data_IF_444425924092
#
_entry.id   IF_444425924092
#
_cell.length_a   1.000
_cell.length_b   1.000
_cell.length_c   1.000
_cell.angle_alpha   90.00
_cell.angle_beta   90.00
_cell.angle_gamma   90.00
#
_symmetry.space_group_name_H-M   'P 1'
#
loop_
_entity.id
_entity.type
_entity.pdbx_description
1 polymer ?
#
# COMPACT_ATOMS: atom_id res chain seq x y z
N UNK A 1 18.99 -10.97 25.46
CA UNK A 1 20.14 -11.43 24.76
C UNK A 1 20.36 -9.59 24.76
N UNK A 2 21.60 -9.67 24.08
CA UNK A 2 22.24 -8.06 23.61
C UNK A 2 20.91 -6.94 22.38
N UNK A 3 20.54 -6.24 23.13
CA UNK A 3 19.23 -5.40 22.14
C UNK A 3 20.06 -4.80 20.92
N UNK A 4 21.35 -5.12 20.69
CA UNK A 4 22.24 -4.19 20.00
C UNK A 4 22.10 -4.89 18.54
N UNK A 5 22.18 -6.29 18.87
CA UNK A 5 22.40 -7.56 17.91
C UNK A 5 20.73 -7.82 17.82
N UNK A 6 19.70 -7.38 18.11
CA UNK A 6 18.35 -7.47 17.79
C UNK A 6 18.19 -7.43 16.34
N UNK A 7 18.15 -8.51 15.34
CA UNK A 7 17.59 -8.41 14.40
C UNK A 7 16.46 -8.14 13.58
N UNK A 8 15.19 -8.10 14.58
CA UNK A 8 13.96 -7.98 14.32
C UNK A 8 13.92 -5.78 14.25
N UNK A 9 13.02 -5.28 13.07
CA UNK A 9 12.63 -4.34 12.87
C UNK A 9 11.38 -4.09 12.69
N UNK A 10 10.56 -3.85 13.80
CA UNK A 10 9.08 -3.65 13.39
C UNK A 10 9.30 -1.69 13.09
N UNK A 11 9.13 -1.49 11.57
CA UNK A 11 8.12 -0.59 11.21
C UNK A 11 7.61 -0.20 9.96
N UNK A 12 7.29 1.16 9.83
CA UNK A 12 6.17 1.52 8.99
C UNK A 12 7.19 1.17 7.15
N UNK A 13 6.79 0.24 6.54
CA UNK A 13 7.62 0.15 5.09
C UNK A 13 8.83 -0.05 5.53
N UNK A 14 9.45 -0.48 6.38
CA UNK A 14 11.05 -1.04 6.23
C UNK A 14 11.22 -2.13 5.99
N UNK A 15 12.30 -2.37 5.32
CA UNK A 15 12.07 -3.74 4.96
C UNK A 15 13.22 -4.99 5.95
N UNK A 16 12.08 -5.83 5.91
CA UNK A 16 12.05 -6.58 7.21
C UNK A 16 13.48 -7.31 6.74
N UNK A 17 14.60 -8.20 7.75
CA UNK A 17 15.59 -8.65 7.96
C UNK A 17 15.34 -9.83 7.14
N UNK A 18 14.72 -10.20 6.87
CA UNK A 18 13.81 -11.61 5.86
C UNK A 18 12.86 -11.28 5.39
N UNK A 19 12.68 -11.37 3.83
CA UNK A 19 11.46 -11.23 3.12
C UNK A 19 10.89 -12.18 2.88
N UNK A 20 10.60 -12.80 4.07
CA UNK A 20 9.69 -14.27 4.01
C UNK A 20 8.65 -14.65 2.91
N UNK A 21 8.12 -15.59 1.93
CA UNK A 21 6.89 -15.87 1.74
C UNK A 21 6.64 -14.76 0.72
N UNK A 22 7.15 -14.62 -0.09
CA UNK A 22 6.70 -13.56 -0.95
C UNK A 22 7.72 -13.63 -2.39
N UNK A 23 8.64 -14.58 -2.24
CA UNK A 23 8.90 -15.47 -3.81
C UNK A 23 8.15 -15.35 -4.91
N UNK A 24 7.34 -15.76 -4.69
CA UNK A 24 6.01 -15.68 -5.92
C UNK A 24 6.15 -14.32 -6.56
N UNK A 25 5.86 -13.49 -5.80
CA UNK A 25 5.39 -11.98 -6.50
C UNK A 25 6.67 -11.47 -7.29
N UNK A 26 8.29 -12.00 -6.12
CA UNK A 26 9.00 -11.52 -7.18
C UNK A 26 9.53 -12.10 -8.06
N UNK A 27 9.51 -13.27 -8.91
CA UNK A 27 9.36 -13.86 -9.92
C UNK A 27 8.48 -13.81 -10.33
N UNK A 28 7.46 -13.19 -10.44
CA UNK A 28 6.06 -12.87 -11.17
C UNK A 28 6.53 -11.26 -12.41
N UNK A 29 6.71 -10.46 -10.93
CA UNK A 29 7.22 -9.01 -11.19
C UNK A 29 8.63 -9.44 -12.46
N UNK A 30 9.64 -9.77 -11.96
CA UNK A 30 10.72 -10.08 -12.71
C UNK A 30 9.88 -10.44 -14.44
N UNK A 31 9.40 -11.76 -14.67
CA UNK A 31 8.79 -12.06 -15.63
C UNK A 31 8.22 -10.74 -16.25
N UNK A 32 7.51 -10.25 -15.80
CA UNK A 32 6.54 -8.75 -16.27
C UNK A 32 7.36 -8.09 -17.18
N UNK A 33 8.59 -7.40 -16.18
CA UNK A 33 9.48 -6.69 -16.52
C UNK A 33 10.60 -7.10 -17.85
N UNK A 34 10.73 -8.25 -18.00
CA UNK A 34 11.10 -8.77 -19.00
C UNK A 34 10.22 -9.41 -20.23
N UNK A 35 8.93 -9.28 -20.68
CA UNK A 35 7.83 -9.60 -21.33
C UNK A 35 8.16 -8.05 -22.37
N UNK A 36 7.55 -7.22 -21.28
CA UNK A 36 7.46 -5.67 -21.48
C UNK A 36 8.66 -4.96 -22.04
N UNK A 37 10.24 -5.58 -21.66
CA UNK A 37 10.94 -5.20 -22.47
C UNK A 37 11.41 -5.71 -23.92
N UNK A 38 11.02 -6.86 -23.88
CA UNK A 38 10.93 -7.61 -25.32
C UNK A 38 9.21 -7.44 -26.18
N UNK A 39 8.71 -6.23 -25.93
CA UNK A 39 7.46 -5.42 -26.36
C UNK A 39 6.49 -6.40 -26.54
N UNK A 40 6.25 -7.03 -25.27
CA UNK A 40 4.87 -8.40 -25.10
C UNK A 40 4.38 -7.50 -24.14
N UNK A 41 3.00 -7.08 -24.38
CA UNK A 41 1.92 -6.25 -23.49
C UNK A 41 1.97 -7.14 -22.03
N UNK A 42 1.88 -6.55 -20.93
CA UNK A 42 1.43 -6.93 -19.61
C UNK A 42 0.45 -6.19 -18.94
N UNK A 43 -0.29 -6.53 -18.10
CA UNK A 43 -1.28 -6.36 -17.57
C UNK A 43 -0.52 -5.65 -16.28
N UNK A 44 -0.45 -4.49 -15.66
CA UNK A 44 -0.64 -3.21 -14.27
C UNK A 44 -0.89 -4.27 -13.34
N UNK A 45 0.18 -4.27 -12.18
CA UNK A 45 0.12 -5.29 -11.24
C UNK A 45 -0.58 -4.31 -10.31
N UNK A 46 -1.88 -4.63 -9.41
CA UNK A 46 -2.58 -4.44 -8.17
C UNK A 46 -2.25 -5.18 -6.89
N UNK A 47 -1.75 -4.82 -6.04
CA UNK A 47 -1.23 -5.77 -4.88
C UNK A 47 -2.70 -5.08 -3.51
N UNK A 48 -3.05 -6.26 -3.43
CA UNK A 48 -4.39 -5.79 -2.66
C UNK A 48 -4.68 -6.71 -1.15
N UNK A 49 -4.53 -6.04 -0.05
CA UNK A 49 -4.64 -6.94 1.28
C UNK A 49 -4.97 -5.80 2.67
N UNK A 50 -4.91 -6.37 3.54
CA UNK A 50 -4.87 -5.84 5.12
C UNK A 50 -3.99 -4.91 5.35
N UNK A 51 -4.39 -3.81 6.31
CA UNK A 51 -2.65 -3.03 7.03
C UNK A 51 -2.00 -4.28 7.28
N UNK A 52 -0.56 -4.16 7.35
CA UNK A 52 0.29 -4.65 7.86
C UNK A 52 0.73 -5.78 7.47
N UNK A 53 -0.03 -6.41 6.08
CA UNK A 53 0.81 -7.73 5.61
C UNK A 53 1.71 -7.91 4.78
N UNK A 54 2.21 -6.33 4.51
CA UNK A 54 3.59 -5.90 3.91
C UNK A 54 3.57 -5.36 2.53
N UNK A 55 2.27 -4.75 2.13
CA UNK A 55 2.51 -4.45 0.56
C UNK A 55 3.58 -3.56 0.70
N UNK A 56 3.80 -1.98 1.26
CA UNK A 56 4.17 -0.96 0.98
C UNK A 56 5.76 -2.07 0.98
N UNK A 57 6.38 -3.07 1.64
CA UNK A 57 7.46 -3.39 2.07
C UNK A 57 7.53 -4.23 0.22
N UNK A 58 6.42 -4.82 -0.17
CA UNK A 58 6.38 -5.68 -1.58
C UNK A 58 6.75 -4.41 -2.44
N UNK A 59 5.98 -3.67 -2.46
CA UNK A 59 6.13 -2.36 -3.37
C UNK A 59 7.69 -1.84 -3.26
N UNK A 60 8.17 -1.70 -2.40
CA UNK A 60 9.36 -1.15 -2.95
C UNK A 60 10.72 -2.08 -3.08
N UNK A 61 10.52 -3.23 -2.58
CA UNK A 61 11.00 -4.35 -3.48
C UNK A 61 10.96 -4.70 -4.56
N UNK A 62 9.76 -4.73 -5.53
CA UNK A 62 9.60 -4.64 -7.13
C UNK A 62 10.12 -3.38 -7.17
N UNK A 63 10.11 -2.27 -6.84
CA UNK A 63 11.00 -1.32 -7.29
C UNK A 63 12.49 -1.55 -7.28
N UNK A 64 12.80 -1.83 -6.35
CA UNK A 64 14.08 -2.49 -6.49
C UNK A 64 14.61 -2.95 -7.67
N UNK A 65 13.57 -3.96 -7.77
CA UNK A 65 13.88 -5.14 -9.06
C UNK A 65 13.61 -4.40 -10.10
N UNK A 66 12.91 -3.27 -10.01
CA UNK A 66 12.70 -2.90 -11.81
C UNK A 66 14.05 -2.05 -11.79
N UNK A 67 14.54 -1.27 -11.07
CA UNK A 67 15.93 -0.41 -10.43
C UNK A 67 16.89 -1.47 -11.39
N UNK A 68 17.28 -2.78 -10.81
CA UNK A 68 18.42 -4.10 -11.05
C UNK A 68 18.47 -4.42 -12.51
N UNK A 69 16.99 -4.29 -13.12
CA UNK A 69 16.63 -4.10 -14.41
C UNK A 69 16.84 -3.15 -15.24
N UNK A 70 17.60 -1.57 -14.71
CA UNK A 70 17.71 -0.94 -15.59
C UNK A 70 16.46 -0.23 -15.67
N UNK A 71 15.28 0.18 -15.64
CA UNK A 71 14.30 0.73 -15.63
C UNK A 71 13.78 2.27 -15.30
N UNK A 72 13.42 2.97 -15.79
CA UNK A 72 13.21 4.00 -15.10
C UNK A 72 11.66 4.01 -14.13
N UNK A 73 12.05 4.40 -12.72
CA UNK A 73 10.81 4.21 -11.65
C UNK A 73 10.83 5.89 -10.86
N UNK A 74 9.21 5.58 -10.63
CA UNK A 74 8.94 6.74 -9.84
C UNK A 74 7.77 5.93 -8.66
N UNK A 75 7.86 6.74 -7.66
CA UNK A 75 7.11 6.49 -6.40
C UNK A 75 6.14 7.44 -5.87
N UNK A 76 4.58 6.75 -5.66
CA UNK A 76 3.93 7.79 -5.03
C UNK A 76 3.52 6.89 -4.05
N UNK A 77 2.86 7.89 -3.07
CA UNK A 77 2.17 7.42 -2.00
C UNK A 77 0.55 8.53 -2.11
N UNK A 78 -0.40 8.35 -2.11
CA UNK A 78 -1.47 8.60 -2.69
C UNK A 78 -2.34 9.12 -0.96
N UNK A 79 -2.71 10.26 -1.29
CA UNK A 79 -3.34 10.99 -0.37
C UNK A 79 -4.74 11.79 -0.09
N UNK A 80 -5.41 11.22 0.79
CA UNK A 80 -7.10 11.97 0.67
C UNK A 80 -6.94 13.31 0.10
N UNK A 81 -7.88 13.87 -0.61
CA UNK A 81 -7.95 15.32 -1.15
C UNK A 81 -6.94 15.59 -1.94
N UNK A 82 -5.79 15.15 -2.22
CA UNK A 82 -5.22 15.28 -3.26
C UNK A 82 -4.76 14.84 -4.56
N UNK A 83 -4.95 15.79 -5.58
CA UNK A 83 -4.87 15.49 -6.97
C UNK A 83 -3.32 14.76 -7.07
N UNK A 84 -3.39 13.58 -8.02
CA UNK A 84 -2.37 12.45 -9.03
C UNK A 84 -1.61 13.34 -9.81
N UNK A 85 -1.75 14.40 -10.36
CA UNK A 85 -1.33 15.53 -11.28
C UNK A 85 0.26 16.01 -10.70
N UNK A 86 0.45 16.50 -9.53
CA UNK A 86 1.64 16.66 -8.93
C UNK A 86 2.62 15.48 -8.54
N UNK A 87 2.20 14.43 -7.87
CA UNK A 87 2.90 13.13 -7.42
C UNK A 87 3.44 12.54 -8.71
N UNK A 88 2.59 12.19 -9.77
CA UNK A 88 2.83 11.39 -11.40
C UNK A 88 4.08 12.63 -11.65
N UNK A 89 3.72 13.51 -11.87
CA UNK A 89 4.58 14.59 -12.48
C UNK A 89 6.32 14.69 -11.68
N UNK A 90 6.56 14.34 -10.23
CA UNK A 90 7.31 14.13 -9.21
C UNK A 90 8.38 12.85 -9.77
N UNK A 91 7.31 12.11 -10.13
CA UNK A 91 7.54 10.36 -9.97
C UNK A 91 8.34 10.26 -11.63
N UNK A 92 7.25 10.85 -12.56
CA UNK A 92 8.53 10.75 -13.80
C UNK A 92 9.26 11.36 -13.82
N UNK A 93 9.41 12.56 -13.73
CA UNK A 93 10.50 13.21 -13.72
C UNK A 93 12.12 12.32 -13.07
N UNK A 94 11.83 11.44 -11.53
CA UNK A 94 12.42 11.07 -11.20
C UNK A 94 12.70 9.62 -12.36
N UNK A 95 11.79 8.96 -12.67
CA UNK A 95 12.08 8.38 -13.66
C UNK A 95 12.97 8.00 -15.17
N UNK A 96 12.65 9.28 -15.67
CA UNK A 96 13.24 9.89 -17.08
C UNK A 96 14.74 10.21 -16.48
N UNK A 97 15.03 10.93 -15.49
CA UNK A 97 16.45 10.91 -14.88
C UNK A 97 17.13 9.78 -14.95
N UNK A 98 16.73 8.71 -14.02
CA UNK A 98 17.21 7.78 -14.69
C UNK A 98 17.86 7.14 -15.61
N UNK A 99 16.79 7.22 -16.80
CA UNK A 99 17.16 7.32 -18.38
C UNK A 99 17.68 7.48 -18.95
N UNK A 100 18.20 9.40 -18.55
CA UNK A 100 18.67 10.12 -19.58
C UNK A 100 19.77 10.27 -19.62
N UNK A 101 20.75 9.72 -18.66
CA UNK A 101 22.15 9.37 -19.20
C UNK A 101 22.25 8.38 -20.63
N UNK A 102 21.96 7.72 -20.29
CA UNK A 102 21.41 6.35 -21.42
C UNK A 102 20.94 6.82 -22.61
N UNK A 103 19.93 7.72 -22.34
CA UNK A 103 19.17 8.28 -23.86
C UNK A 103 20.27 8.99 -24.54
N UNK A 104 20.29 8.54 -26.11
CA UNK A 104 20.78 8.87 -27.25
C UNK A 104 20.44 10.59 -28.07
N UNK A 105 19.40 11.13 -27.55
CA UNK A 105 18.65 12.17 -28.26
C UNK A 105 18.61 12.92 -26.75
N UNK A 106 19.59 14.17 -26.16
CA UNK A 106 19.16 15.04 -25.21
C UNK A 106 18.25 15.76 -25.55
N UNK A 107 17.90 16.65 -26.70
CA UNK A 107 17.07 17.41 -27.05
C UNK A 107 15.45 16.56 -26.73
N UNK A 108 14.77 15.20 -26.67
CA UNK A 108 14.01 14.61 -26.56
C UNK A 108 13.43 14.50 -25.59
N UNK A 109 14.69 14.28 -24.34
CA UNK A 109 14.34 14.14 -23.20
C UNK A 109 14.04 15.67 -22.50
N UNK A 110 14.63 16.83 -23.39
CA UNK A 110 14.40 18.41 -22.89
C UNK A 110 13.12 18.32 -23.22
N UNK A 111 12.35 18.23 -24.53
CA UNK A 111 10.81 18.46 -25.03
C UNK A 111 10.01 17.70 -24.09
N UNK A 112 10.44 16.54 -23.59
CA UNK A 112 9.50 15.83 -22.19
C UNK A 112 9.29 16.27 -21.17
N UNK A 113 10.44 16.91 -21.01
CA UNK A 113 10.54 17.60 -19.34
C UNK A 113 9.36 18.83 -19.44
N UNK A 114 10.00 19.63 -20.27
CA UNK A 114 9.33 20.66 -21.39
C UNK A 114 7.43 20.56 -20.97
N UNK A 115 7.19 19.61 -21.97
CA UNK A 115 5.84 18.82 -21.60
C UNK A 115 5.44 18.75 -19.86
N UNK A 116 5.98 17.54 -19.33
CA UNK A 116 6.36 17.69 -17.87
C UNK A 116 5.88 18.37 -17.06
N UNK A 117 6.66 19.92 -16.85
CA UNK A 117 6.41 21.07 -16.55
C UNK A 117 5.10 21.74 -16.90
N UNK A 118 4.88 21.81 -17.60
CA UNK A 118 3.26 22.47 -18.40
C UNK A 118 2.69 21.61 -17.38
N UNK A 119 2.49 20.38 -17.73
CA UNK A 119 1.47 19.56 -17.19
C UNK A 119 1.55 19.29 -15.30
N UNK A 120 2.09 20.03 -14.45
CA UNK A 120 2.61 20.03 -13.35
C UNK A 120 2.37 21.43 -12.77
N UNK A 121 2.37 22.61 -13.85
CA UNK A 121 1.81 23.74 -13.40
C UNK A 121 0.38 24.25 -13.99
N UNK A 122 0.00 23.14 -14.58
CA UNK A 122 -1.31 23.27 -14.38
C UNK A 122 -2.53 23.01 -13.51
N UNK A 123 -1.81 22.28 -12.62
CA UNK A 123 -2.43 21.73 -11.41
C UNK A 123 -2.87 23.02 -10.05
N UNK A 124 -1.87 24.15 -10.69
CA UNK A 124 -1.94 25.44 -9.54
C UNK A 124 -3.13 26.48 -10.16
N UNK A 125 -3.60 26.11 -11.34
CA UNK A 125 -4.43 26.96 -11.47
C UNK A 125 -5.98 26.76 -11.77
N UNK A 126 -6.36 25.43 -11.33
CA UNK A 126 -7.41 24.56 -11.41
C UNK A 126 -8.28 24.92 -10.08
N UNK A 127 -7.86 25.30 -9.04
CA UNK A 127 -7.98 24.98 -8.27
C UNK A 127 -8.55 25.84 -7.32
N UNK A 128 -8.78 27.56 -7.65
CA UNK A 128 -9.07 28.85 -7.32
C UNK A 128 -9.69 29.93 -8.18
N UNK A 129 -11.17 30.65 -8.15
CA UNK A 129 -11.55 31.40 -9.03
C UNK A 129 -10.60 32.42 -8.54
N UNK A 130 -10.02 33.28 -9.98
CA UNK A 130 -9.70 34.51 -9.55
C UNK A 130 -8.28 35.06 -8.81
N UNK A 131 -7.85 34.54 -7.44
CA UNK A 131 -6.63 35.04 -7.49
C UNK A 131 -5.13 33.93 -7.50
N UNK A 132 -4.52 35.09 -7.66
CA UNK A 132 -3.08 34.69 -7.98
C UNK A 132 -2.62 33.65 -7.42
N UNK A 133 -1.44 32.77 -7.90
CA UNK A 133 -1.22 31.87 -6.76
C UNK A 133 -0.35 32.22 -5.92
N UNK A 134 -0.26 32.18 -4.47
CA UNK A 134 1.12 32.61 -3.61
C UNK A 134 2.42 32.07 -4.26
N UNK A 135 3.31 32.36 -4.01
CA UNK A 135 4.68 32.25 -4.23
C UNK A 135 4.79 30.93 -4.21
N UNK A 136 4.62 30.59 -2.78
CA UNK A 136 4.48 29.14 -2.10
C UNK A 136 3.82 27.69 -3.15
N UNK A 137 2.86 28.06 -3.72
CA UNK A 137 2.19 27.13 -4.88
C UNK A 137 3.25 27.15 -6.26
N UNK A 138 4.07 27.75 -6.60
CA UNK A 138 4.82 27.16 -7.49
C UNK A 138 5.93 26.20 -7.39
N UNK A 139 4.75 25.06 -7.67
CA UNK A 139 5.90 23.91 -7.75
C UNK A 139 6.94 24.03 -8.67
N UNK A 140 8.17 24.05 -7.98
CA UNK A 140 9.54 24.07 -9.24
C UNK A 140 9.93 22.70 -8.99
N UNK A 141 10.03 21.80 -10.05
CA UNK A 141 10.77 20.55 -9.87
C UNK A 141 12.23 20.55 -10.35
N UNK A 142 13.10 21.21 -9.94
CA UNK A 142 14.09 21.82 -10.64
C UNK A 142 14.02 21.61 -12.06
N UNK A 143 13.31 21.28 -12.98
CA UNK A 143 13.41 21.35 -14.76
C UNK A 143 13.77 22.19 -14.86
N UNK A 144 14.97 22.65 -15.28
CA UNK A 144 15.62 23.53 -16.00
C UNK A 144 15.18 23.98 -17.53
N UNK A 145 14.42 23.36 -18.21
CA UNK A 145 14.21 23.71 -19.29
C UNK A 145 12.79 24.34 -19.31
N UNK A 146 12.38 25.00 -20.70
CA UNK A 146 10.92 25.69 -20.10
C UNK A 146 9.87 24.95 -20.24
N UNK A 147 8.49 25.21 -20.06
CA UNK A 147 7.14 25.00 -20.03
C UNK A 147 6.97 24.34 -21.73
N UNK A 148 6.73 23.37 -21.94
CA UNK A 148 6.28 23.25 -23.71
C UNK A 148 4.67 23.16 -23.80
N UNK A 149 3.84 23.93 -23.98
CA UNK A 149 2.38 23.84 -24.05
C UNK A 149 2.23 23.43 -25.41
N UNK A 150 0.45 23.22 -25.54
CA UNK A 150 -0.04 22.23 -26.36
C UNK A 150 0.30 20.81 -26.31
N UNK A 151 0.17 20.28 -25.22
CA UNK A 151 0.09 18.68 -25.18
C UNK A 151 0.38 18.23 -23.40
N UNK A 152 -0.81 17.73 -22.82
CA UNK A 152 -1.11 17.18 -21.46
C UNK A 152 -0.76 18.11 -20.88
N UNK A 153 -1.68 19.74 -21.26
CA UNK A 153 -2.06 21.01 -20.48
C UNK A 153 -3.49 21.22 -20.94
N UNK A 154 -4.29 20.14 -21.29
CA UNK A 154 -5.84 20.62 -21.89
C UNK A 154 -6.40 21.16 -20.91
N UNK A 155 -6.10 20.19 -19.27
CA UNK A 155 -6.77 20.68 -18.06
C UNK A 155 -7.61 19.69 -17.51
N UNK A 156 -7.77 18.47 -18.89
CA UNK A 156 -8.56 17.44 -18.37
C UNK A 156 -7.66 16.50 -17.83
N UNK A 157 -8.19 15.80 -16.35
CA UNK A 157 -6.15 15.12 -16.29
C UNK A 157 -6.48 13.74 -16.97
N UNK A 158 -7.24 13.70 -17.24
CA UNK A 158 -7.78 11.95 -18.01
C UNK A 158 -6.66 11.84 -19.92
N UNK A 159 -7.19 13.17 -20.41
CA UNK A 159 -6.69 13.48 -21.65
C UNK A 159 -4.97 13.94 -21.25
N UNK A 160 -4.93 14.37 -20.20
CA UNK A 160 -3.35 15.09 -20.17
C UNK A 160 -2.70 14.12 -19.31
N UNK A 161 -2.75 12.76 -18.47
CA UNK A 161 -2.38 11.93 -18.33
C UNK A 161 -1.98 10.95 -19.28
N UNK A 162 -2.74 10.66 -19.99
CA UNK A 162 -2.90 9.39 -21.12
C UNK A 162 -1.49 10.59 -22.42
N UNK A 163 -1.57 11.32 -22.59
CA UNK A 163 -0.69 12.32 -23.67
C UNK A 163 0.93 11.67 -22.47
N UNK A 164 1.03 12.34 -21.24
CA UNK A 164 1.89 12.53 -20.64
C UNK A 164 2.68 10.63 -20.66
N UNK A 165 1.84 10.19 -20.30
CA UNK A 165 2.59 8.47 -19.82
C UNK A 165 2.71 8.03 -20.76
N UNK A 166 2.17 8.61 -22.44
CA UNK A 166 2.69 8.08 -23.58
C UNK A 166 3.55 8.76 -23.97
N UNK A 167 4.12 9.84 -23.97
CA UNK A 167 5.59 10.17 -24.03
C UNK A 167 6.47 9.85 -22.83
N UNK A 168 6.08 10.08 -21.87
CA UNK A 168 7.36 9.33 -21.26
C UNK A 168 7.50 7.48 -21.53
N UNK A 169 6.65 6.25 -21.86
CA UNK A 169 6.77 5.37 -22.78
C UNK A 169 7.68 5.68 -23.72
N UNK A 170 7.50 6.39 -24.45
CA UNK A 170 8.29 6.65 -26.13
C UNK A 170 9.91 7.33 -25.67
N UNK A 171 9.61 7.70 -24.14
CA UNK A 171 11.79 8.25 -23.61
C UNK A 171 11.93 6.58 -23.50
N UNK A 172 11.42 5.82 -22.44
CA UNK A 172 11.60 4.75 -22.58
C UNK A 172 12.17 3.86 -23.24
N UNK A 173 11.35 3.80 -24.29
CA UNK A 173 11.24 2.71 -25.90
C UNK A 173 12.91 2.99 -26.55
N UNK A 174 13.00 4.69 -26.68
CA UNK A 174 14.27 5.12 -27.07
C UNK A 174 15.53 4.47 -26.30
N UNK A 175 15.30 4.29 -24.96
CA UNK A 175 16.47 4.08 -24.41
C UNK A 175 16.62 2.25 -24.48
N UNK A 176 15.85 1.42 -25.33
CA UNK A 176 15.29 0.11 -25.12
C UNK A 176 14.87 -0.41 -23.54
N UNK A 177 14.33 0.56 -22.70
CA UNK A 177 13.85 -0.17 -21.44
C UNK A 177 12.54 0.39 -20.98
N UNK A 178 11.74 0.18 -19.73
CA UNK A 178 10.91 0.25 -19.16
C UNK A 178 10.58 1.76 -18.25
N UNK A 179 9.79 2.04 -18.02
CA UNK A 179 8.87 3.17 -16.73
C UNK A 179 8.12 2.68 -15.86
N UNK A 180 8.34 2.09 -14.66
CA UNK A 180 7.57 1.37 -13.63
C UNK A 180 7.20 2.72 -12.34
N UNK A 181 5.55 2.62 -12.62
CA UNK A 181 5.76 3.35 -11.93
C UNK A 181 4.71 2.94 -10.58
N UNK A 182 5.21 3.05 -9.26
CA UNK A 182 4.75 2.34 -7.97
C UNK A 182 3.45 2.90 -7.13
N UNK A 183 2.43 2.94 -7.11
CA UNK A 183 1.71 3.85 -6.30
C UNK A 183 1.00 3.00 -4.99
N UNK A 184 1.41 3.75 -4.14
CA UNK A 184 0.98 3.00 -2.91
C UNK A 184 -0.36 3.82 -1.86
N UNK A 185 -1.43 3.14 -1.49
CA UNK A 185 -2.67 3.32 -0.72
C UNK A 185 -2.82 3.86 -1.78
N UNK A 186 -3.46 3.45 -2.97
CA UNK A 186 -4.55 3.42 -4.09
C UNK A 186 -5.24 3.87 -3.69
N UNK A 187 -6.38 3.52 -2.69
CA UNK A 187 -7.72 3.99 -2.29
C UNK A 187 -7.87 5.23 -1.95
N UNK A 188 -7.22 5.99 -1.49
CA UNK A 188 -7.27 7.20 -1.27
C UNK A 188 -7.16 8.19 -2.99
N UNK A 189 -6.94 8.12 -3.96
CA UNK A 189 -6.81 8.32 -4.67
C UNK A 189 -8.36 8.95 -5.19
N UNK A 190 -8.52 10.17 -5.76
CA UNK A 190 -10.12 10.61 -5.94
C UNK A 190 -10.34 9.92 -7.42
N UNK A 191 -12.01 9.63 -7.58
CA UNK A 191 -12.76 9.54 -9.22
C UNK A 191 -12.06 9.39 -9.91
N UNK A 192 -11.80 10.59 -10.28
CA UNK A 192 -11.09 11.79 -11.49
C UNK A 192 -9.86 10.97 -11.55
N UNK A 193 -8.88 10.97 -10.67
CA UNK A 193 -8.03 10.41 -10.74
C UNK A 193 -7.81 9.14 -10.87
N UNK A 194 -8.48 8.32 -10.59
CA UNK A 194 -8.78 6.55 -10.64
C UNK A 194 -8.99 6.43 -12.07
N UNK A 195 -9.85 7.40 -13.01
CA UNK A 195 -10.50 7.88 -13.90
C UNK A 195 -9.31 7.94 -15.15
N UNK A 196 -8.56 8.64 -14.92
CA UNK A 196 -7.62 9.21 -15.53
C UNK A 196 -6.34 8.14 -15.80
N UNK A 197 -5.92 7.38 -14.36
CA UNK A 197 -5.10 6.56 -14.38
C UNK A 197 -5.53 4.96 -15.17
N UNK A 198 -6.68 4.51 -15.03
CA UNK A 198 -7.48 3.97 -15.95
C UNK A 198 -7.11 3.56 -17.48
N UNK A 199 -7.67 5.25 -17.99
CA UNK A 199 -7.99 5.15 -19.13
C UNK A 199 -6.31 5.61 -19.87
N UNK A 200 -5.25 5.90 -18.95
CA UNK A 200 -4.07 5.68 -19.49
C UNK A 200 -3.17 4.53 -19.64
N UNK A 201 -3.36 3.62 -18.23
CA UNK A 201 -2.88 2.26 -18.30
C UNK A 201 -3.82 1.20 -19.54
N UNK A 202 -5.00 2.14 -20.02
CA UNK A 202 -5.69 1.23 -21.33
C UNK A 202 -5.08 1.46 -22.56
N UNK A 203 -4.78 2.82 -22.54
CA UNK A 203 -4.03 3.26 -24.09
C UNK A 203 -2.83 2.97 -24.71
N UNK A 204 -1.69 2.92 -23.04
CA UNK A 204 -0.50 1.98 -22.94
C UNK A 204 -0.83 0.66 -23.54
N UNK A 205 -1.66 0.08 -22.82
CA UNK A 205 -1.87 -1.27 -23.12
C UNK A 205 -1.61 -1.76 -24.69
N UNK A 206 -2.77 -0.97 -25.27
CA UNK A 206 -2.91 -0.93 -26.62
C UNK A 206 -2.13 -0.75 -27.24
N UNK A 207 -1.29 0.35 -27.12
CA UNK A 207 0.09 0.25 -27.51
C UNK A 207 1.22 -0.60 -27.70
N UNK A 208 1.32 -1.36 -26.74
CA UNK A 208 2.26 -2.10 -26.08
C UNK A 208 3.47 -1.48 -25.69
N UNK A 209 3.19 -0.24 -24.92
CA UNK A 209 4.01 1.17 -24.54
C UNK A 209 5.27 0.77 -23.17
N UNK A 210 5.84 0.25 -23.02
CA UNK A 210 6.89 -0.66 -22.21
C UNK A 210 6.80 0.87 -20.96
N UNK A 211 5.34 0.78 -20.31
CA UNK A 211 5.41 1.94 -19.24
C UNK A 211 4.17 0.73 -18.19
N UNK A 212 4.48 0.11 -16.98
CA UNK A 212 3.57 -0.12 -16.09
C UNK A 212 3.70 0.75 -14.86
N UNK A 213 2.31 0.84 -14.01
CA UNK A 213 1.73 0.91 -12.99
C UNK A 213 1.87 -0.32 -11.77
N UNK A 214 2.89 -0.22 -10.84
CA UNK A 214 2.07 -1.26 -10.04
C UNK A 214 1.87 -0.35 -9.13
N UNK A 215 0.54 -0.76 -8.73
CA UNK A 215 -0.32 -0.44 -6.98
C UNK A 215 -0.52 -1.05 -6.00
N UNK A 216 -0.91 -0.27 -4.74
CA UNK A 216 -0.97 -1.27 -3.59
C UNK A 216 -2.18 -0.32 -3.44
N UNK A 217 -2.91 -0.94 -2.84
CA UNK A 217 -4.13 -1.00 -1.55
C UNK A 217 -5.04 -1.69 -0.60
N UNK A 218 -5.78 -1.35 -0.09
CA UNK A 218 -6.98 -2.15 0.39
C UNK A 218 -7.69 -2.99 -0.15
N UNK A 219 -8.14 -4.48 0.09
CA UNK A 219 -8.93 -5.30 -0.19
C UNK A 219 -9.95 -4.79 -1.42
N UNK A 220 -10.65 -3.63 -0.86
CA UNK A 220 -11.70 -3.19 -1.38
C UNK A 220 -11.38 -2.60 -2.94
N UNK A 221 -10.14 -2.16 -3.48
CA UNK A 221 -9.16 -1.63 -4.67
C UNK A 221 -10.10 -1.79 -5.44
N UNK A 222 -10.45 -3.53 -6.17
CA UNK A 222 -10.81 -3.69 -7.12
C UNK A 222 -12.26 -3.08 -7.31
N UNK A 223 -12.79 -2.97 -6.40
CA UNK A 223 -14.33 -2.51 -6.56
C UNK A 223 -14.10 -0.54 -6.94
N UNK A 224 -13.40 0.23 -6.10
CA UNK A 224 -13.44 1.28 -6.46
C UNK A 224 -12.66 1.43 -7.88
N UNK A 225 -11.74 1.09 -8.44
CA UNK A 225 -11.47 0.79 -9.94
C UNK A 225 -12.21 0.42 -10.94
N UNK A 226 -13.15 -0.63 -10.39
CA UNK A 226 -14.67 -1.16 -11.51
C UNK A 226 -15.36 -0.18 -11.26
N UNK A 227 -15.59 0.76 -10.28
CA UNK A 227 -16.37 2.02 -10.28
C UNK A 227 -16.08 3.21 -11.47
N UNK A 228 -15.12 3.10 -11.18
CA UNK A 228 -14.44 4.51 -11.95
C UNK A 228 -14.50 3.94 -13.99
N UNK A 229 -13.95 2.88 -13.83
CA UNK A 229 -13.87 1.92 -14.94
C UNK A 229 -14.04 0.93 -15.84
N UNK A 230 -15.71 0.41 -15.79
CA UNK A 230 -15.97 -0.66 -16.07
C UNK A 230 -14.86 -2.00 -16.49
N UNK A 231 -13.90 -1.74 -17.79
CA UNK A 231 -13.32 -2.55 -18.37
C UNK A 231 -12.04 -2.73 -16.92
N UNK A 232 -11.72 -2.00 -16.32
CA UNK A 232 -10.64 -1.65 -15.14
C UNK A 232 -10.55 -3.70 -14.82
N UNK A 233 -11.71 -4.47 -14.74
CA UNK A 233 -11.41 -5.79 -14.19
C UNK A 233 -10.37 -6.51 -14.88
N UNK A 234 -10.05 -6.25 -16.69
CA UNK A 234 -9.13 -6.67 -17.64
C UNK A 234 -7.83 -6.11 -17.70
N UNK A 235 -8.17 -5.03 -17.54
CA UNK A 235 -6.82 -4.32 -17.30
C UNK A 235 -5.59 -4.52 -16.15
N UNK A 236 -6.22 -4.68 -15.38
CA UNK A 236 -5.51 -4.72 -14.07
C UNK A 236 -4.71 -6.67 -13.73
N UNK A 237 -3.99 -6.73 -13.07
CA UNK A 237 -4.01 -8.35 -12.86
C UNK A 237 -3.43 -7.96 -10.90
N UNK A 238 -4.55 -8.12 -10.66
CA UNK A 238 -4.55 -8.13 -9.01
C UNK A 238 -4.51 -9.52 -8.03
N UNK A 239 -3.16 -9.12 -7.23
CA UNK A 239 -2.85 -10.28 -6.67
C UNK A 239 -2.95 -10.05 -4.94
N UNK A 240 -3.41 -11.07 -4.40
CA UNK A 240 -3.66 -10.04 -2.68
C UNK A 240 -2.57 -11.02 -2.24
N UNK A 241 -2.02 -9.80 -1.01
CA UNK A 241 -1.54 -9.87 -0.17
C UNK A 241 -2.01 -10.00 0.95
N UNK A 242 -1.81 -11.60 1.34
CA UNK A 242 -2.06 -12.27 2.63
C UNK A 242 -0.96 -12.28 3.73
N UNK A 243 -1.44 -12.64 5.34
CA UNK A 243 -0.51 -13.14 6.09
C UNK A 243 0.53 -13.94 5.50
N UNK A 244 1.88 -14.10 6.29
CA UNK A 244 2.07 -15.57 6.41
C UNK A 244 1.48 -16.78 6.87
N UNK A 245 2.46 -17.50 5.41
CA UNK A 245 1.77 -19.02 6.40
C UNK A 245 2.70 -19.22 7.36
N UNK A 246 2.57 -20.45 7.84
CA UNK A 246 3.22 -21.06 9.10
C UNK A 246 4.72 -20.85 8.85
N UNK A 247 4.99 -21.98 7.31
CA UNK A 247 6.30 -21.62 6.96
C UNK A 247 7.12 -20.66 6.87
N UNK A 248 6.86 -19.56 6.24
CA UNK A 248 6.95 -18.05 6.28
C UNK A 248 6.90 -17.64 7.27
N UNK A 249 6.07 -17.60 8.27
CA UNK A 249 6.46 -16.79 9.41
C UNK A 249 7.05 -17.18 10.46
N UNK A 250 8.12 -18.45 10.25
CA UNK A 250 8.76 -19.18 10.62
C UNK A 250 10.05 -19.05 10.60
N UNK A 251 10.25 -18.88 8.98
CA UNK A 251 11.06 -18.24 8.32
C UNK A 251 11.80 -16.67 8.42
N UNK A 252 10.82 -16.01 8.71
CA UNK A 252 10.93 -14.64 9.36
C UNK A 252 11.71 -14.73 10.44
N UNK A 253 11.21 -15.62 11.51
CA UNK A 253 11.65 -15.71 12.49
C UNK A 253 13.06 -16.37 12.55
N UNK A 254 13.57 -17.07 12.17
CA UNK A 254 14.49 -17.86 12.25
C UNK A 254 15.68 -17.26 11.48
N UNK A 255 15.27 -16.78 10.21
CA UNK A 255 16.47 -16.97 9.06
C UNK A 255 17.05 -15.69 9.74
N UNK A 256 16.50 -14.23 10.26
CA UNK A 256 17.46 -13.25 11.16
C UNK A 256 18.43 -14.13 12.22
N UNK A 257 17.58 -14.66 13.04
CA UNK A 257 18.34 -15.04 14.78
C UNK A 257 19.17 -15.94 14.08
N UNK A 258 19.18 -17.00 13.33
CA UNK A 258 20.35 -17.86 12.76
C UNK A 258 21.98 -17.04 12.14
N UNK A 259 21.54 -15.78 11.75
CA UNK A 259 22.98 -15.20 11.48
C UNK A 259 23.43 -14.08 12.40
N UNK A 260 22.90 -14.22 13.56
CA UNK A 260 23.11 -13.86 15.01
C UNK A 260 22.95 -15.06 15.78
N UNK A 261 23.05 -16.09 15.43
CA UNK A 261 23.40 -17.40 15.99
C UNK A 261 22.70 -17.93 17.11
N UNK A 262 21.26 -17.33 16.95
CA UNK A 262 20.48 -17.53 18.16
C UNK A 262 19.12 -18.79 17.35
N UNK A 263 18.88 -19.90 17.64
CA UNK A 263 17.79 -20.93 17.75
C UNK A 263 16.80 -20.48 18.51
N UNK A 264 15.34 -20.90 17.96
CA UNK A 264 13.93 -21.02 18.16
C UNK A 264 14.03 -22.45 18.73
N UNK A 265 13.30 -22.95 19.96
CA UNK A 265 12.53 -24.12 20.30
C UNK A 265 11.26 -23.97 19.52
N UNK A 266 10.95 -25.48 18.73
CA UNK A 266 9.44 -24.94 18.29
C UNK A 266 8.04 -24.75 18.79
N UNK A 267 8.10 -24.73 20.20
CA UNK A 267 7.00 -24.49 20.80
C UNK A 267 6.66 -23.03 21.11
N UNK A 268 8.05 -22.46 21.05
CA UNK A 268 8.33 -20.58 21.10
C UNK A 268 7.84 -20.39 19.78
N UNK A 269 7.99 -20.78 18.25
CA UNK A 269 7.65 -20.58 16.68
C UNK A 269 6.22 -21.01 16.97
N UNK A 270 5.77 -21.90 17.78
CA UNK A 270 4.04 -22.07 17.68
C UNK A 270 3.68 -20.77 18.16
N UNK A 271 3.74 -20.66 19.67
CA UNK A 271 3.44 -19.37 20.29
C UNK A 271 3.65 -18.30 19.42
N UNK A 272 5.07 -17.90 18.97
CA UNK A 272 4.67 -16.36 18.40
C UNK A 272 4.10 -16.56 17.19
N UNK A 273 3.81 -17.51 16.51
CA UNK A 273 2.44 -18.01 15.09
C UNK A 273 1.59 -17.40 15.41
N UNK A 274 0.83 -17.96 16.56
CA UNK A 274 -0.44 -18.03 17.21
C UNK A 274 -1.03 -16.32 17.76
N UNK A 275 -0.04 -15.82 18.86
CA UNK A 275 0.22 -14.46 18.82
C UNK A 275 -0.03 -13.67 18.08
N UNK A 276 0.89 -13.88 16.96
CA UNK A 276 1.25 -12.67 15.14
C UNK A 276 -0.31 -12.70 14.56
N UNK A 277 -0.71 -13.89 14.67
CA UNK A 277 -1.34 -14.09 13.58
C UNK A 277 -1.00 -14.32 12.06
N UNK A 278 0.82 -15.14 12.03
CA UNK A 278 1.25 -14.90 10.97
C UNK A 278 1.45 -13.45 10.23
N UNK A 279 0.88 -12.18 10.61
CA UNK A 279 1.17 -10.50 10.44
C UNK A 279 2.21 -10.32 10.35
N UNK A 280 3.16 -10.06 8.89
CA UNK A 280 4.80 -9.62 8.74
C UNK A 280 4.44 -8.87 9.52
N UNK A 281 3.86 -7.11 10.54
CA UNK A 281 4.36 -6.29 10.94
C UNK A 281 4.45 -6.95 12.42
N UNK A 282 3.26 -8.31 13.13
CA UNK A 282 3.10 -8.72 14.52
C UNK A 282 4.38 -9.47 14.77
N UNK A 283 4.49 -11.01 13.45
CA UNK A 283 5.74 -11.25 14.03
C UNK A 283 6.96 -10.63 13.92
N UNK A 284 7.37 -9.32 13.32
CA UNK A 284 8.65 -8.50 13.40
C UNK A 284 8.52 -7.92 15.31
N UNK A 285 7.56 -7.58 15.51
CA UNK A 285 6.94 -6.86 17.02
C UNK A 285 7.60 -8.07 17.51
N UNK A 286 6.47 -9.39 17.53
CA UNK A 286 6.88 -10.14 18.90
C UNK A 286 7.85 -10.32 19.27
N UNK A 287 8.90 -10.77 17.69
CA UNK A 287 10.15 -11.15 17.66
C UNK A 287 10.83 -10.34 18.26
N UNK A 288 10.87 -9.03 17.93
CA UNK A 288 11.92 -7.82 18.53
C UNK A 288 11.69 -7.89 20.54
N UNK A 289 10.45 -8.08 20.95
CA UNK A 289 10.21 -8.34 21.98
C UNK A 289 10.85 -9.61 22.94
N UNK A 290 10.92 -10.47 22.14
CA UNK A 290 10.97 -11.88 22.66
C UNK A 290 12.63 -12.20 22.52
N UNK A 291 13.27 -11.05 21.58
CA UNK A 291 14.77 -11.01 21.50
C UNK A 291 15.04 -10.70 22.97
N UNK A 292 14.77 -9.30 23.34
CA UNK A 292 15.22 -8.36 24.13
C UNK A 292 14.62 -9.24 25.19
N UNK A 293 13.88 -9.89 25.72
CA UNK A 293 13.90 -10.38 27.26
C UNK A 293 14.46 -11.63 27.42
N UNK A 294 14.43 -12.02 25.96
CA UNK A 294 15.23 -13.57 26.45
C UNK A 294 16.89 -14.08 26.39
N UNK A 295 17.10 -14.78 27.77
CA UNK A 295 18.24 -14.22 28.14
C UNK A 295 19.11 -15.04 27.95
N UNK A 296 19.16 -16.11 26.84
CA UNK A 296 20.54 -17.09 26.01
C UNK A 296 19.48 -17.78 24.62
N UNK A 297 20.18 -18.27 23.94
CA UNK A 297 19.89 -19.19 23.08
C UNK A 297 19.61 -20.65 23.52
N UNK A 298 18.29 -21.80 22.64
CA UNK A 298 17.80 -21.38 22.32
C UNK A 298 16.63 -20.48 23.00
N UNK A 299 15.70 -19.54 21.81
CA UNK A 299 14.41 -18.99 22.45
C UNK A 299 13.55 -19.96 22.98
N UNK A 300 13.03 -20.09 24.21
CA UNK A 300 12.11 -20.66 24.42
C UNK A 300 10.89 -20.10 24.56
N UNK A 301 9.52 -21.39 24.84
CA UNK A 301 8.18 -20.42 24.93
C UNK A 301 7.90 -19.60 26.32
N UNK A 302 8.57 -20.13 26.89
CA UNK A 302 8.59 -19.38 28.30
C UNK A 302 9.28 -17.51 28.29
N UNK A 303 10.29 -17.41 27.20
CA UNK A 303 10.55 -16.24 27.28
C UNK A 303 9.88 -15.50 26.30
N UNK A 304 8.73 -15.95 24.85
CA UNK A 304 7.64 -15.29 24.10
C UNK A 304 6.77 -14.93 25.42
N UNK A 305 6.21 -15.80 26.70
CA UNK A 305 5.49 -15.83 27.29
C UNK A 305 5.22 -14.46 28.42
N UNK A 306 6.85 -14.24 28.75
CA UNK A 306 7.32 -12.90 29.49
C UNK A 306 7.15 -11.79 28.48
N UNK A 307 7.76 -11.77 27.36
CA UNK A 307 7.73 -10.58 26.08
C UNK A 307 6.70 -10.01 25.57
N UNK A 308 5.34 -11.43 25.80
CA UNK A 308 4.00 -11.02 24.84
C UNK A 308 3.54 -10.11 25.68
N UNK A 309 3.52 -9.88 26.76
CA UNK A 309 2.37 -8.45 27.15
C UNK A 309 3.27 -6.82 26.75
N UNK A 310 4.52 -6.38 26.75
CA UNK A 310 5.69 -5.31 26.07
C UNK A 310 4.90 -5.57 24.42
N UNK A 311 5.18 -6.63 23.90
CA UNK A 311 5.14 -6.62 22.46
C UNK A 311 3.29 -6.25 22.30
N UNK A 312 1.84 -6.53 23.18
CA UNK A 312 1.17 -6.09 23.17
C UNK A 312 0.69 -4.48 23.63
N UNK A 313 1.37 -4.61 24.34
CA UNK A 313 1.46 -2.94 24.78
C UNK A 313 1.77 -1.84 24.17
N UNK A 314 3.45 -2.14 23.07
CA UNK A 314 3.92 -1.49 21.76
C UNK A 314 2.85 -1.25 20.55
N UNK A 315 2.56 -2.31 20.50
CA UNK A 315 1.36 -2.36 19.52
C UNK A 315 0.00 -1.78 19.74
N UNK A 316 -0.68 -1.92 20.91
CA UNK A 316 -1.76 -1.13 21.73
C UNK A 316 -1.06 0.56 21.27
N UNK A 317 -0.14 1.20 21.43
CA UNK A 317 -0.22 2.13 21.43
C UNK A 317 0.50 2.75 19.98
N UNK A 318 1.17 2.29 19.56
CA UNK A 318 1.69 2.43 18.33
C UNK A 318 0.52 1.94 16.93
N UNK A 319 0.41 1.39 17.16
CA UNK A 319 -0.67 0.74 16.20
C UNK A 319 -2.19 0.43 16.05
N UNK A 320 -2.54 0.95 17.00
CA UNK A 320 -3.93 0.74 17.53
C UNK A 320 -4.26 2.43 17.81
N UNK A 321 -3.42 2.49 18.77
CA UNK A 321 -3.79 3.90 19.77
C UNK A 321 -4.52 4.91 18.91
N UNK A 322 -3.55 4.92 17.74
CA UNK A 322 -3.62 6.31 17.20
C UNK A 322 -4.83 6.03 16.07
N UNK A 323 -4.85 4.92 15.75
CA UNK A 323 -5.97 4.67 15.05
C UNK A 323 -7.76 5.03 15.75
N UNK A 324 -7.57 4.58 16.92
CA UNK A 324 -8.76 4.54 17.61
C UNK A 324 -8.98 6.68 17.92
N UNK A 325 -8.24 6.78 18.61
CA UNK A 325 -8.06 8.35 19.28
C UNK A 325 -8.26 9.44 17.96
N UNK A 326 -8.28 8.92 16.57
CA UNK A 326 -9.17 9.84 15.16
C UNK A 326 -10.22 9.51 14.70
N UNK A 327 -10.80 8.58 15.97
CA UNK A 327 -12.37 8.10 15.71
C UNK A 327 -13.29 9.23 16.48
N UNK A 328 -14.27 9.55 16.18
CA UNK A 328 -14.88 10.26 17.02
C UNK A 328 -16.14 9.31 17.63
N UNK A 329 -16.76 10.06 18.78
CA UNK A 329 -17.63 8.82 19.68
C UNK A 329 -18.64 8.18 19.25
N UNK A 330 -19.50 8.35 18.01
CA UNK A 330 -19.87 7.95 17.54
C UNK A 330 -19.68 6.77 16.31
N UNK A 331 -18.09 7.01 16.12
CA UNK A 331 -17.22 5.85 15.19
C UNK A 331 -17.02 5.18 16.15
N UNK A 332 -16.33 5.16 17.17
CA UNK A 332 -15.88 4.15 18.39
C UNK A 332 -16.96 3.67 18.69
N UNK A 333 -18.10 4.36 18.58
CA UNK A 333 -19.50 3.30 19.20
C UNK A 333 -20.07 2.12 17.91
N UNK A 334 -20.24 2.56 17.11
CA UNK A 334 -19.90 1.87 15.38
C UNK A 334 -18.98 0.49 15.77
N UNK A 335 -17.75 0.67 15.79
CA UNK A 335 -16.62 -0.28 15.59
C UNK A 335 -16.45 -1.07 16.98
N UNK A 336 -16.62 -0.31 17.83
CA UNK A 336 -17.35 -1.44 18.98
C UNK A 336 -18.15 -2.41 19.36
N UNK A 337 -19.14 -2.24 18.46
CA UNK A 337 -20.60 -2.81 17.90
C UNK A 337 -20.23 -3.75 16.79
N UNK A 338 -19.23 -3.67 15.78
CA UNK A 338 -18.65 -4.66 14.97
C UNK A 338 -17.41 -5.33 15.86
N UNK A 339 -16.82 -4.66 16.65
CA UNK A 339 -15.63 -6.05 17.75
C UNK A 339 -16.35 -7.11 18.02
N UNK A 340 -17.53 -6.61 18.76
CA UNK A 340 -18.63 -7.72 19.66
C UNK A 340 -18.98 -8.58 18.53
N UNK A 341 -19.79 -8.24 17.57
CA UNK A 341 -20.45 -8.91 16.39
C UNK A 341 -19.68 -9.69 15.53
N UNK A 342 -18.20 -9.71 15.68
CA UNK A 342 -17.47 -10.18 15.14
C UNK A 342 -16.74 -11.36 15.83
N UNK A 343 -17.23 -11.82 16.95
CA UNK A 343 -16.83 -13.02 17.74
C UNK A 343 -17.57 -13.56 17.37
N UNK A 344 -17.26 -14.92 16.88
CA UNK A 344 -17.85 -16.05 16.26
C UNK A 344 -18.32 -16.62 17.96
N UNK A 345 -20.10 -17.28 17.63
CA UNK A 345 -20.81 -17.43 18.94
C UNK A 345 -19.99 -19.12 19.72
N UNK A 346 -19.73 -18.76 20.30
CA UNK A 346 -19.65 -20.32 21.32
C UNK A 346 -18.49 -20.72 21.95
N UNK A 347 -16.68 -20.29 21.45
CA UNK A 347 -15.86 -20.25 21.52
C UNK A 347 -15.18 -19.71 22.85
N UNK A 348 -15.56 -19.38 23.99
CA UNK A 348 -14.28 -19.10 25.35
C UNK A 348 -12.58 -19.59 24.74
N UNK A 349 -11.50 -19.09 23.77
CA UNK A 349 -10.40 -19.15 23.00
C UNK A 349 -10.68 -18.94 22.07
N UNK A 350 -12.00 -18.99 21.10
CA UNK A 350 -12.32 -19.09 19.82
C UNK A 350 -11.18 -18.33 18.72
N UNK A 351 -10.82 -18.39 18.00
CA UNK A 351 -9.73 -17.76 16.86
C UNK A 351 -10.80 -16.48 16.81
N UNK A 352 -9.90 -15.31 16.81
CA UNK A 352 -10.78 -14.05 16.20
C UNK A 352 -10.72 -14.16 14.67
N UNK A 353 -11.68 -14.46 14.28
CA UNK A 353 -11.61 -14.48 12.96
C UNK A 353 -11.76 -13.11 12.47
N UNK A 354 -10.11 -12.59 12.05
CA UNK A 354 -9.65 -11.27 11.84
C UNK A 354 -10.25 -10.58 11.22
N UNK A 355 -10.51 -11.46 9.87
CA UNK A 355 -11.26 -11.08 8.33
C UNK A 355 -13.16 -11.28 8.42
N UNK A 356 -13.41 -11.50 9.57
CA UNK A 356 -14.86 -11.59 9.82
C UNK A 356 -15.36 -10.02 9.48
N UNK A 357 -16.42 -10.19 7.99
CA UNK A 357 -17.19 -9.25 7.68
C UNK A 357 -18.23 -9.18 8.24
N UNK A 358 -18.84 -8.43 9.15
CA UNK A 358 -20.00 -8.09 10.07
C UNK A 358 -20.88 -7.19 9.30
N UNK A 359 -22.23 -7.97 8.82
CA UNK A 359 -23.26 -6.86 8.34
C UNK A 359 -23.65 -5.70 8.70
N UNK A 360 -23.83 -4.91 8.07
CA UNK A 360 -24.22 -3.43 8.29
C UNK A 360 -25.52 -3.33 9.45
N UNK A 361 -26.77 -4.52 8.89
CA UNK A 361 -27.81 -4.30 9.27
C UNK A 361 -27.75 -4.80 10.70
N UNK A 362 -26.91 -5.67 11.00
CA UNK A 362 -26.66 -6.23 12.59
C UNK A 362 -26.08 -5.35 13.40
N UNK A 363 -25.23 -4.62 12.68
CA UNK A 363 -24.67 -3.26 13.42
C UNK A 363 -25.79 -2.58 14.31
N UNK A 364 -26.78 -2.36 13.10
CA UNK A 364 -27.79 -1.26 13.39
C UNK A 364 -28.96 -1.65 14.34
N UNK A 365 -28.83 -3.13 14.53
CA UNK A 365 -29.69 -3.83 15.55
C UNK A 365 -28.89 -3.75 16.71
N UNK A 366 -27.80 -4.08 16.77
CA UNK A 366 -26.97 -4.07 18.25
C UNK A 366 -26.98 -2.08 18.57
N UNK A 367 -27.05 -1.94 17.83
CA UNK A 367 -27.10 -0.09 18.25
C UNK A 367 -28.46 0.25 18.60
N UNK A 368 -29.27 -0.96 18.31
CA UNK A 368 -30.57 -0.18 18.93
C UNK A 368 -31.31 0.96 17.35
N UNK A 369 -30.34 1.48 16.34
CA UNK A 369 -30.60 2.04 15.31
C UNK A 369 -30.96 1.77 13.96
N UNK A 370 -31.42 3.02 13.29
CA UNK A 370 -31.57 2.57 11.94
C UNK A 370 -30.75 2.62 11.24
N UNK A 371 -30.25 1.44 10.07
CA UNK A 371 -29.05 1.47 9.26
C UNK A 371 -28.87 2.99 8.64
N UNK A 372 -29.59 3.83 8.26
CA UNK A 372 -29.61 4.74 7.46
C UNK A 372 -28.46 6.19 8.50
N UNK A 373 -28.91 6.11 9.51
CA UNK A 373 -28.43 6.67 10.73
C UNK A 373 -27.10 6.75 11.06
N UNK A 374 -26.70 5.30 10.56
CA UNK A 374 -25.38 4.83 10.80
C UNK A 374 -24.22 5.33 9.64
N UNK A 375 -25.07 5.87 8.50
CA UNK A 375 -24.01 5.65 7.41
C UNK A 375 -23.25 6.39 7.37
N UNK A 376 -23.13 7.96 8.01
CA UNK A 376 -22.69 8.96 8.15
C UNK A 376 -21.45 8.36 8.72
N UNK A 377 -21.56 7.58 10.12
CA UNK A 377 -20.21 6.90 10.56
C UNK A 377 -19.09 5.99 10.22
N UNK A 378 -20.28 5.12 8.97
CA UNK A 378 -19.86 3.97 8.62
C UNK A 378 -18.86 4.95 7.88
N UNK A 379 -19.40 5.86 6.94
CA UNK A 379 -18.49 6.29 5.59
C UNK A 379 -17.27 7.25 6.05
N UNK A 380 -17.69 7.65 6.89
CA UNK A 380 -16.47 8.32 7.89
C UNK A 380 -15.00 7.51 8.39
N UNK A 381 -15.74 6.33 8.59
CA UNK A 381 -14.51 4.67 8.99
C UNK A 381 -14.07 4.76 8.01
N UNK A 382 -14.43 4.37 6.80
CA UNK A 382 -14.02 4.10 5.88
C UNK A 382 -12.73 4.73 5.07
N UNK A 383 -13.46 6.17 4.95
CA UNK A 383 -12.92 7.21 4.47
C UNK A 383 -11.45 7.39 5.19
N UNK A 384 -11.28 7.10 6.67
CA UNK A 384 -10.31 7.04 7.42
C UNK A 384 -9.75 5.92 7.52
N UNK A 385 -9.70 4.74 6.23
CA UNK A 385 -9.43 3.83 6.31
C UNK A 385 -9.35 2.61 7.59
N UNK A 386 -10.17 3.10 8.47
CA UNK A 386 -10.36 2.01 9.58
C UNK A 386 -11.09 0.71 9.88
N UNK A 387 -12.05 0.45 8.82
CA UNK A 387 -12.69 -0.18 8.02
C UNK A 387 -13.05 -0.32 6.81
N UNK A 388 -13.27 -1.44 5.74
CA UNK A 388 -13.80 -1.10 4.41
C UNK A 388 -14.72 -2.01 4.03
N UNK A 389 -15.42 -1.66 3.10
CA UNK A 389 -16.83 -2.62 2.39
C UNK A 389 -16.42 -3.68 1.68
N UNK A 390 -16.46 -5.04 2.19
CA UNK A 390 -16.02 -6.02 1.43
C UNK A 390 -16.95 -6.12 0.10
N UNK A 391 -18.05 -7.59 0.77
CA UNK A 391 -19.17 -7.48 0.25
C UNK A 391 -20.44 -6.88 0.38
N UNK A 392 -20.80 -6.84 -0.31
CA UNK A 392 -22.67 -5.89 -0.39
C UNK A 392 -22.93 -6.05 0.58
N UNK A 393 -23.17 -5.04 1.59
CA UNK A 393 -23.66 -4.89 3.05
C UNK A 393 -22.99 -5.16 4.27
N UNK A 394 -22.21 -5.68 3.93
CA UNK A 394 -21.07 -5.69 4.88
C UNK A 394 -19.45 -4.62 5.30
N UNK A 395 -19.09 -5.07 6.30
CA UNK A 395 -17.91 -4.32 6.52
C UNK A 395 -16.95 -5.06 7.39
N UNK A 396 -15.41 -4.71 7.27
CA UNK A 396 -14.70 -5.54 8.44
C UNK A 396 -13.38 -4.16 8.81
N UNK A 397 -12.47 -4.52 9.74
CA UNK A 397 -11.73 -3.95 9.90
C UNK A 397 -10.37 -3.88 8.94
N UNK A 398 -10.03 -2.82 8.34
CA UNK A 398 -8.58 -2.71 7.65
C UNK A 398 -7.67 -3.43 8.42
N UNK A 399 -7.39 -3.15 9.76
CA UNK A 399 -6.77 -3.66 10.57
C UNK A 399 -6.25 -4.78 11.49
N UNK A 400 -5.61 -5.67 11.44
CA UNK A 400 -5.85 -7.19 12.47
C UNK A 400 -5.77 -7.14 14.02
N UNK A 401 -6.27 -7.86 14.58
CA UNK A 401 -6.57 -7.89 15.93
C UNK A 401 -7.16 -6.59 16.65
N UNK A 402 -7.91 -5.40 16.08
CA UNK A 402 -8.21 -4.29 16.18
C UNK A 402 -9.46 -4.51 16.84
N UNK A 403 -10.63 -5.17 16.90
CA UNK A 403 -11.46 -5.79 17.24
C UNK A 403 -10.87 -6.32 18.84
N UNK A 404 -10.16 -6.89 18.99
CA UNK A 404 -9.69 -7.36 20.04
C UNK A 404 -9.03 -6.29 20.99
N UNK A 405 -8.06 -5.36 20.40
CA UNK A 405 -7.97 -4.04 20.73
C UNK A 405 -9.04 -3.00 21.25
N UNK A 406 -10.31 -3.07 20.99
CA UNK A 406 -11.22 -2.42 20.43
C UNK A 406 -12.16 -2.59 21.91
N UNK A 407 -12.27 -4.07 22.70
CA UNK A 407 -12.91 -4.92 23.44
C UNK A 407 -12.34 -4.64 24.73
N UNK A 408 -10.99 -4.32 25.02
CA UNK A 408 -10.36 -4.25 26.17
C UNK A 408 -10.50 -2.49 26.42
N UNK A 409 -10.39 -1.64 25.61
CA UNK A 409 -11.18 0.21 25.85
C UNK A 409 -12.28 -0.02 26.43
N UNK A 410 -12.14 1.11 27.66
CA UNK A 410 -12.93 1.52 28.48
C UNK A 410 -14.41 2.36 27.73
N UNK A 411 -15.37 2.00 27.80
CA UNK A 411 -16.60 2.56 27.49
C UNK A 411 -16.64 4.33 26.79
#
# INVERSE_FOLDING_TARGET
MDPVRNPYAPGAGQRPPELAGRGRELDVFDVVLERIARGRPERSLMLTGLRGVGKTVLLNTLRSQAINHLWGTGKIEARPDQSLRRPVAAALHMAVRELAPRHRAPDRIDAFLGVLKAFAQRAATAGRGGAAPKLRDRWQPGIDVPASSGRADSGDIEIDLVELLTDAAAVATDVGTGIAIFIDEMQDLGAEDVSALCAACHELSQLGAPLIVVGAGLPHLPAVLSAAKSYSERLFRYQRIDRLDRIAADQALCAPAEREQVEYEQKALDLLYEKSGGYPYFVQAYGKATWDHAPRSPITAADVRVAAPEAEAELAVGFFGSRFERATPAEREYMRAMATLALVDGEEGGRDDMDAAVPTAEIARALGRKPASLSPARDALIKKGLIYSGERGTVAFTVPHFGRYLRTQPA
#
